data_IF_422908127115
#
_entry.id   IF_422908127115
#
_cell.length_a   1.000
_cell.length_b   1.000
_cell.length_c   1.000
_cell.angle_alpha   90.00
_cell.angle_beta   90.00
_cell.angle_gamma   90.00
#
_symmetry.space_group_name_H-M   'P 1'
#
loop_
_entity.id
_entity.type
_entity.pdbx_description
1 polymer ?
#
# COMPACT_ATOMS: atom_id res chain seq x y z
N UNK A 1 -10.85 -8.08 -17.61
CA UNK A 1 -10.34 -7.55 -16.67
C UNK A 1 -10.21 -5.97 -16.82
N UNK A 2 -11.28 -5.65 -15.08
CA UNK A 2 -11.43 -4.17 -15.31
C UNK A 2 -10.30 -3.53 -14.84
N UNK A 3 -9.90 -2.83 -15.21
CA UNK A 3 -8.65 -1.53 -14.92
C UNK A 3 -9.43 0.15 -14.64
N UNK A 4 -9.14 -0.14 -12.98
CA UNK A 4 -9.70 1.35 -13.03
C UNK A 4 -8.46 2.15 -12.34
N UNK A 5 -8.11 3.71 -13.01
CA UNK A 5 -7.06 4.35 -12.97
C UNK A 5 -5.92 3.98 -13.21
N UNK A 6 -5.81 3.06 -13.86
CA UNK A 6 -4.51 2.21 -14.28
C UNK A 6 -4.16 0.85 -13.35
N UNK A 7 -4.84 0.83 -12.62
CA UNK A 7 -4.92 -0.47 -11.78
C UNK A 7 -5.57 -1.80 -12.36
N UNK A 8 -4.95 -2.93 -12.13
CA UNK A 8 -5.35 -4.16 -12.82
C UNK A 8 -6.05 -4.78 -11.76
N UNK A 9 -7.35 -5.31 -11.38
CA UNK A 9 -7.96 -6.05 -10.41
C UNK A 9 -6.99 -7.52 -10.54
N UNK A 10 -6.51 -8.05 -9.48
CA UNK A 10 -5.66 -9.27 -9.67
C UNK A 10 -6.49 -10.56 -8.89
N UNK A 11 -6.91 -10.23 -7.52
CA UNK A 11 -7.99 -10.93 -6.33
C UNK A 11 -8.90 -10.83 -5.78
N UNK A 12 -9.67 -10.90 -5.15
CA UNK A 12 -10.65 -10.90 -4.21
C UNK A 12 -10.69 -11.75 -2.96
N UNK A 13 -11.02 -11.66 -2.21
CA UNK A 13 -10.91 -12.68 -1.22
C UNK A 13 -11.87 -12.15 0.10
N UNK A 14 -13.32 -12.80 0.83
CA UNK A 14 -13.92 -12.63 1.87
C UNK A 14 -12.70 -13.16 2.96
N UNK A 15 -12.80 -12.39 4.02
CA UNK A 15 -12.31 -13.03 5.40
C UNK A 15 -13.07 -12.34 6.60
N UNK A 16 -13.69 -13.44 6.64
CA UNK A 16 -14.61 -13.70 7.93
C UNK A 16 -14.58 -13.17 9.17
N UNK A 17 -13.45 -13.87 9.52
CA UNK A 17 -12.88 -13.28 11.16
C UNK A 17 -12.50 -11.55 10.90
N UNK A 18 -11.70 -10.89 10.08
CA UNK A 18 -11.43 -9.86 10.19
C UNK A 18 -12.91 -9.06 9.67
N UNK A 19 -14.16 -10.03 9.16
CA UNK A 19 -15.72 -8.77 8.53
C UNK A 19 -14.92 -8.06 7.82
N UNK A 20 -14.66 -8.68 6.83
CA UNK A 20 -13.75 -8.07 5.76
C UNK A 20 -13.21 -8.34 4.47
N UNK A 21 -13.73 -7.67 3.19
CA UNK A 21 -13.30 -8.17 2.29
C UNK A 21 -11.94 -7.61 1.33
N UNK A 22 -11.28 -8.52 1.34
CA UNK A 22 -10.13 -8.28 1.09
C UNK A 22 -9.63 -7.96 -1.19
N UNK A 23 -9.59 -6.96 -1.41
CA UNK A 23 -8.87 -6.45 -2.80
C UNK A 23 -7.95 -6.58 -3.00
N UNK A 24 -6.89 -7.25 -3.99
CA UNK A 24 -5.51 -6.93 -4.61
C UNK A 24 -5.69 -6.65 -5.58
N UNK A 25 -4.82 -5.53 -6.03
CA UNK A 25 -4.67 -4.75 -7.40
C UNK A 25 -2.94 -4.96 -7.44
N UNK A 26 -3.18 -4.06 -9.28
CA UNK A 26 -0.96 -4.38 -9.18
C UNK A 26 -2.07 -2.87 -10.71
N UNK A 27 -0.95 -1.85 -10.05
CA UNK A 27 -0.73 -0.67 -11.27
C UNK A 27 0.09 -1.67 -12.70
N UNK A 28 -0.83 -1.18 -13.74
CA UNK A 28 -0.22 -1.37 -14.77
C UNK A 28 1.34 -1.25 -14.86
N UNK A 29 1.96 0.34 -15.04
CA UNK A 29 2.43 0.85 -15.60
C UNK A 29 4.03 0.63 -14.34
N UNK A 30 3.45 0.79 -13.54
CA UNK A 30 4.75 0.51 -12.26
C UNK A 30 4.85 -0.74 -12.22
N UNK A 31 3.95 -1.10 -11.71
CA UNK A 31 3.84 -3.09 -10.78
C UNK A 31 3.21 -2.73 -9.28
N UNK A 32 2.89 -1.93 -9.00
CA UNK A 32 2.86 -1.08 -8.02
C UNK A 32 1.32 -2.18 -7.17
N UNK A 33 1.97 -2.43 -5.71
CA UNK A 33 0.71 -3.35 -5.22
C UNK A 33 -0.55 -2.57 -4.15
N UNK A 34 -1.38 -2.97 -4.94
CA UNK A 34 -2.85 -2.08 -3.19
C UNK A 34 -3.64 -2.79 -3.01
N UNK A 35 -3.35 -3.35 -1.93
CA UNK A 35 -4.31 -4.11 -1.02
C UNK A 35 -5.38 -3.46 -0.17
N UNK A 36 -6.76 -3.38 -0.84
CA UNK A 36 -7.62 -2.65 -0.19
C UNK A 36 -8.11 -3.62 0.57
N UNK A 37 -8.68 -3.77 2.16
CA UNK A 37 -9.56 -3.77 3.09
C UNK A 37 -10.80 -3.38 2.86
N UNK A 38 -11.61 -3.69 2.95
CA UNK A 38 -13.27 -3.21 2.81
C UNK A 38 -14.23 -3.53 3.85
N UNK A 39 -14.23 -2.95 4.77
CA UNK A 39 -15.56 -3.34 5.91
C UNK A 39 -16.44 -2.01 6.13
N UNK A 40 -17.14 -2.25 6.91
CA UNK A 40 -18.05 -1.18 8.08
C UNK A 40 -17.40 -0.62 8.84
N UNK A 41 -16.04 -0.04 8.93
CA UNK A 41 -15.38 0.39 9.96
C UNK A 41 -15.61 1.94 9.26
N UNK A 42 -15.85 3.25 9.84
CA UNK A 42 -15.64 4.60 9.79
C UNK A 42 -14.39 5.28 9.77
N UNK A 43 -13.46 4.69 10.21
CA UNK A 43 -11.86 5.36 10.24
C UNK A 43 -11.29 4.27 9.41
N UNK A 44 -11.16 5.25 8.25
CA UNK A 44 -9.97 5.34 6.98
C UNK A 44 -8.31 5.15 7.32
N UNK A 45 -7.88 3.78 7.14
CA UNK A 45 -6.60 3.72 7.24
C UNK A 45 -6.01 3.72 5.48
N UNK A 46 -4.78 4.66 5.71
CA UNK A 46 -3.79 4.65 4.50
C UNK A 46 -3.09 4.04 4.41
N UNK A 47 -2.06 3.09 4.02
CA UNK A 47 -0.56 3.14 4.26
C UNK A 47 0.31 2.70 3.49
N UNK A 48 1.84 3.08 3.39
CA UNK A 48 2.14 2.93 1.92
C UNK A 48 3.49 2.47 2.49
N UNK A 49 4.21 1.00 2.10
CA UNK A 49 5.41 0.65 2.27
C UNK A 49 6.62 0.38 1.43
N UNK A 50 7.36 0.78 1.62
CA UNK A 50 8.73 0.57 0.92
C UNK A 50 9.91 0.04 1.28
N UNK A 51 10.16 -1.30 0.55
CA UNK A 51 11.24 -1.93 0.92
C UNK A 51 12.71 -1.71 0.78
N UNK A 52 13.08 -0.98 2.41
CA UNK A 52 13.94 -0.58 2.69
C UNK A 52 15.46 -1.74 3.46
N UNK A 53 16.12 -1.96 2.92
CA UNK A 53 17.04 -3.02 3.43
C UNK A 53 18.62 -2.63 3.76
N UNK A 54 18.31 -1.85 4.73
CA UNK A 54 19.98 -1.00 5.09
C UNK A 54 21.41 -2.01 4.55
N UNK A 55 22.23 -1.07 4.60
CA UNK A 55 23.33 -1.67 3.82
C UNK A 55 24.61 -1.68 5.23
N UNK A 56 24.18 -0.57 5.84
CA UNK A 56 25.05 -0.27 7.10
C UNK A 56 24.86 0.13 8.47
N UNK A 57 24.87 0.48 9.03
CA UNK A 57 24.85 1.38 10.43
C UNK A 57 24.21 2.58 10.53
N UNK A 58 24.37 3.56 9.74
CA UNK A 58 24.11 5.12 9.48
C UNK A 58 23.06 5.34 10.01
N UNK A 59 21.79 4.65 9.52
CA UNK A 59 20.36 4.47 9.95
C UNK A 59 19.63 5.82 8.90
N UNK A 60 20.49 5.73 7.83
CA UNK A 60 19.66 6.07 6.87
C UNK A 60 18.40 5.69 6.03
N UNK A 61 17.64 4.78 6.49
CA UNK A 61 16.13 4.45 6.12
C UNK A 61 15.10 5.55 6.91
N UNK A 62 15.81 5.69 7.92
CA UNK A 62 14.80 5.93 8.90
C UNK A 62 15.58 7.53 9.18
N UNK A 63 15.94 8.30 8.81
CA UNK A 63 16.82 9.81 8.17
C UNK A 63 15.41 10.15 6.92
N UNK A 64 15.88 9.51 6.10
CA UNK A 64 14.73 9.39 4.81
C UNK A 64 13.42 9.46 5.42
N UNK A 65 12.72 8.72 6.08
CA UNK A 65 11.62 8.58 6.84
C UNK A 65 10.91 10.07 7.26
N UNK A 66 12.26 10.49 8.00
CA UNK A 66 11.60 12.17 8.64
C UNK A 66 11.73 13.19 7.49
N UNK A 67 12.93 13.20 6.78
CA UNK A 67 13.22 13.89 5.54
C UNK A 67 12.08 14.19 4.60
N UNK A 68 11.15 13.41 4.25
CA UNK A 68 10.23 13.10 3.51
C UNK A 68 8.80 13.51 3.79
N UNK A 69 8.79 14.02 4.94
CA UNK A 69 7.56 14.76 5.50
C UNK A 69 7.92 16.11 5.77
N UNK A 70 8.75 16.88 5.41
CA UNK A 70 9.67 17.95 5.46
C UNK A 70 9.30 19.23 4.28
N UNK A 71 8.61 18.03 3.24
CA UNK A 71 7.98 19.08 2.15
C UNK A 71 8.08 18.40 0.92
N UNK A 72 7.57 18.58 -0.02
CA UNK A 72 6.81 18.03 -1.44
C UNK A 72 6.75 18.95 -2.81
N UNK A 73 7.02 18.76 -3.58
CA UNK A 73 6.94 19.35 -4.88
C UNK A 73 5.29 19.13 -5.15
#
# INVERSE_FOLDING_TARGET
>A
MVILHGFEHIREEEIPELMSRAELYRHRKTGAELLSLINQDENKVFGIGFRTVPQDSTGAPHILEHAVLAGSE
#
